data_IF_661070852108
#
_entry.id   IF_661070852108
#
_cell.length_a   1.000
_cell.length_b   1.000
_cell.length_c   1.000
_cell.angle_alpha   90.00
_cell.angle_beta   90.00
_cell.angle_gamma   90.00
#
_symmetry.space_group_name_H-M   'P 1'
#
loop_
_entity.id
_entity.type
_entity.pdbx_description
1 polymer ?
#
# COMPACT_ATOMS: atom_id res chain seq x y z
N UNK A 1 9.02 -11.23 6.08
CA UNK A 1 10.32 -10.69 5.03
C UNK A 1 9.93 -11.76 3.92
N UNK A 2 10.31 -11.56 2.84
CA UNK A 2 10.60 -12.67 1.40
C UNK A 2 11.23 -14.12 2.13
N UNK A 3 9.74 -15.21 2.21
CA UNK A 3 10.22 -16.46 1.97
C UNK A 3 9.86 -16.99 0.38
N UNK A 4 10.94 -17.70 -0.14
CA UNK A 4 10.25 -18.88 -1.10
C UNK A 4 9.56 -19.96 -0.37
N UNK A 5 8.64 -20.04 -1.23
CA UNK A 5 7.25 -21.50 -0.88
C UNK A 5 7.29 -22.35 -1.68
N UNK A 6 6.32 -23.00 -1.37
CA UNK A 6 5.40 -23.76 -2.76
C UNK A 6 3.82 -23.80 -2.14
N UNK A 7 3.29 -22.73 -1.57
CA UNK A 7 2.13 -22.38 -1.41
C UNK A 7 1.36 -22.30 -2.64
N UNK A 8 0.17 -22.27 -2.43
CA UNK A 8 -0.81 -21.92 -3.36
C UNK A 8 -0.71 -20.27 -4.49
N UNK A 9 -0.96 -19.93 -5.41
CA UNK A 9 -1.36 -19.06 -6.34
C UNK A 9 -1.82 -17.53 -4.89
N UNK A 10 -2.91 -17.79 -4.32
CA UNK A 10 -3.17 -16.82 -3.64
C UNK A 10 -2.51 -16.66 -2.41
N UNK A 11 -1.97 -17.88 -1.72
CA UNK A 11 -0.90 -17.53 -0.48
C UNK A 11 0.24 -16.94 -1.30
N UNK A 12 0.65 -17.15 -2.08
CA UNK A 12 2.29 -16.23 -2.90
C UNK A 12 1.87 -14.83 -2.91
N UNK A 13 0.91 -14.20 -3.56
CA UNK A 13 0.10 -13.29 -3.89
C UNK A 13 0.36 -12.64 -2.72
N UNK A 14 -0.50 -12.67 -1.77
CA UNK A 14 -0.43 -12.71 -0.25
C UNK A 14 0.60 -12.06 0.73
N UNK A 15 1.50 -12.95 0.37
CA UNK A 15 2.84 -12.81 0.98
C UNK A 15 3.44 -12.06 0.17
N UNK A 16 3.32 -11.34 -1.17
CA UNK A 16 4.04 -10.25 -1.69
C UNK A 16 3.45 -9.02 -1.64
N UNK A 17 2.20 -9.05 -1.53
CA UNK A 17 1.39 -7.89 -0.60
C UNK A 17 2.04 -7.74 0.37
N UNK A 18 1.38 -8.57 1.11
CA UNK A 18 2.25 -8.24 2.77
C UNK A 18 3.96 -7.93 3.47
N UNK A 19 4.65 -8.09 2.46
CA UNK A 19 5.90 -7.50 2.45
C UNK A 19 6.10 -6.32 1.80
N UNK A 20 5.64 -5.65 1.11
CA UNK A 20 5.03 -4.56 0.82
C UNK A 20 4.83 -3.30 1.41
N UNK A 21 3.55 -4.12 2.23
CA UNK A 21 2.69 -3.20 3.31
C UNK A 21 3.66 -2.92 4.56
N UNK A 22 4.50 -4.44 4.71
CA UNK A 22 5.49 -4.17 5.89
C UNK A 22 6.13 -3.01 5.70
N UNK A 23 7.05 -3.00 4.18
CA UNK A 23 7.93 -1.91 4.26
C UNK A 23 7.32 -0.76 4.38
N UNK A 24 6.64 -0.53 3.54
CA UNK A 24 5.54 1.04 3.54
C UNK A 24 5.38 1.18 5.49
N UNK A 25 5.29 0.78 6.11
CA UNK A 25 5.21 0.69 7.37
C UNK A 25 5.97 0.89 8.44
N UNK A 26 7.11 0.27 7.82
CA UNK A 26 8.18 0.54 8.59
C UNK A 26 8.88 1.71 8.12
N UNK A 27 8.78 2.45 7.36
CA UNK A 27 9.29 3.68 6.74
C UNK A 27 8.94 4.96 7.64
N UNK A 28 8.11 4.63 8.34
CA UNK A 28 7.46 5.99 8.96
C UNK A 28 8.17 5.54 10.71
N UNK A 29 9.00 4.69 10.89
CA UNK A 29 9.53 3.96 12.56
C UNK A 29 10.42 5.27 12.43
N UNK A 30 10.48 5.38 14.24
CA UNK A 30 11.18 6.48 14.08
C UNK A 30 11.08 7.78 14.00
N UNK A 31 10.51 8.02 13.06
CA UNK A 31 10.52 9.87 12.74
C UNK A 31 9.11 10.51 13.37
N UNK A 32 9.99 11.76 13.58
CA UNK A 32 8.86 12.90 14.16
C UNK A 32 7.58 13.03 13.35
N UNK A 33 6.62 13.55 14.02
CA UNK A 33 5.64 14.36 13.05
C UNK A 33 5.68 15.06 11.83
N UNK A 34 6.43 16.02 12.30
CA UNK A 34 7.02 17.09 11.82
C UNK A 34 7.87 16.02 10.40
N UNK A 35 9.26 15.27 10.41
CA UNK A 35 9.99 14.47 9.44
C UNK A 35 8.71 13.72 8.35
N UNK A 36 7.75 12.90 9.28
CA UNK A 36 6.48 12.64 8.42
C UNK A 36 5.61 13.03 7.30
N UNK A 37 5.42 14.05 7.79
CA UNK A 37 4.90 14.94 6.76
C UNK A 37 5.59 16.22 6.20
N UNK A 38 6.86 15.72 6.06
CA UNK A 38 8.35 16.29 4.99
C UNK A 38 8.14 15.79 4.06
N UNK A 39 8.26 16.49 2.43
CA UNK A 39 8.24 16.31 1.10
C UNK A 39 9.59 16.79 0.55
N UNK A 40 10.66 15.62 1.15
CA UNK A 40 12.64 16.41 0.64
C UNK A 40 12.57 15.76 -0.54
N UNK A 41 11.79 15.15 -1.32
CA UNK A 41 11.91 15.50 -3.00
C UNK A 41 11.32 16.07 -3.42
N UNK A 42 11.39 16.20 -5.28
CA UNK A 42 10.60 17.08 -6.12
C UNK A 42 9.04 16.56 -5.91
N UNK A 43 9.12 15.63 -5.37
CA UNK A 43 7.71 14.95 -5.66
C UNK A 43 6.75 15.73 -4.30
N UNK A 44 5.54 15.75 -4.38
CA UNK A 44 4.80 16.52 -3.41
C UNK A 44 4.33 15.01 -2.29
N UNK A 45 5.46 13.49 -2.22
CA UNK A 45 4.60 12.40 -1.67
C UNK A 45 5.57 12.80 -0.32
N UNK A 46 4.95 12.23 0.90
CA UNK A 46 5.32 12.34 2.41
C UNK A 46 5.26 11.10 3.07
N UNK A 47 5.99 10.40 3.59
CA UNK A 47 5.80 9.00 4.03
C UNK A 47 4.16 9.32 5.30
N UNK A 48 4.46 9.97 5.69
CA UNK A 48 2.91 10.15 6.50
C UNK A 48 1.12 10.26 5.15
N UNK A 49 1.56 11.27 3.85
CA UNK A 49 1.16 11.01 2.60
C UNK A 49 0.43 9.70 2.23
N UNK A 50 1.99 8.58 2.29
CA UNK A 50 2.05 7.54 1.81
C UNK A 50 1.30 6.31 2.30
N UNK A 51 1.73 6.62 3.81
CA UNK A 51 0.59 5.60 4.53
C UNK A 51 -0.93 5.56 4.46
N UNK A 52 -1.10 6.89 4.61
CA UNK A 52 -2.98 7.26 4.40
C UNK A 52 -3.49 6.99 2.87
N UNK A 53 -2.58 6.97 2.12
CA UNK A 53 -2.75 6.66 0.42
C UNK A 53 -3.16 5.52 1.00
N UNK A 54 -2.08 4.43 0.74
CA UNK A 54 -2.01 3.16 0.89
C UNK A 54 -3.42 2.74 2.19
N UNK A 55 -3.51 2.57 3.11
CA UNK A 55 -4.64 2.54 3.72
C UNK A 55 -6.11 2.84 3.22
N UNK A 56 -6.03 4.08 2.59
CA UNK A 56 -7.61 4.14 1.67
C UNK A 56 -7.35 3.41 0.18
N UNK A 57 -6.78 3.14 -0.31
CA UNK A 57 -6.00 1.62 -1.34
C UNK A 57 -6.83 1.04 -1.06
N UNK A 58 -6.09 0.37 -0.06
CA UNK A 58 -6.77 -0.97 0.84
C UNK A 58 -7.83 -1.26 1.34
N UNK A 59 -8.40 -0.63 1.34
CA UNK A 59 -10.01 -0.36 1.83
C UNK A 59 -10.93 -0.36 0.61
N UNK A 60 -10.70 0.59 -0.35
CA UNK A 60 -11.01 0.86 -1.48
C UNK A 60 -11.39 -1.22 -2.21
N UNK A 61 -9.96 -1.57 -2.59
CA UNK A 61 -9.84 -2.70 -2.83
C UNK A 61 -10.74 -3.81 -2.02
N UNK A 62 -10.42 -3.94 -0.42
CA UNK A 62 -10.87 -5.07 -0.03
C UNK A 62 -12.40 -4.70 -0.21
N UNK A 63 -13.54 -3.81 -0.03
CA UNK A 63 -14.38 -3.63 -0.75
C UNK A 63 -14.80 -4.30 -1.88
N UNK A 64 -14.07 -4.30 -3.09
CA UNK A 64 -14.00 -5.08 -4.04
C UNK A 64 -13.89 -6.60 -4.09
N UNK A 65 -13.34 -6.95 -3.49
CA UNK A 65 -12.80 -8.33 -3.51
C UNK A 65 -14.32 -8.98 -2.25
N UNK A 66 -14.85 -8.33 -1.86
CA UNK A 66 -15.66 -8.68 -0.71
C UNK A 66 -17.09 -8.56 -1.21
N UNK A 67 -17.23 -7.22 -2.16
CA UNK A 67 -18.66 -6.97 -2.41
C UNK A 67 -18.93 -6.70 -3.84
N UNK A 68 -17.98 -6.92 -4.76
CA UNK A 68 -17.41 -6.58 -6.28
C UNK A 68 -17.76 -4.99 -6.34
N UNK A 69 -17.65 -4.56 -7.48
CA UNK A 69 -17.29 -3.50 -7.72
C UNK A 69 -18.96 -2.53 -8.00
N UNK A 70 -19.05 -2.13 -7.61
CA UNK A 70 -20.23 -0.75 -8.26
C UNK A 70 -19.74 -0.44 -9.78
N UNK A 71 -20.10 -0.37 -10.38
CA UNK A 71 -20.14 0.23 -11.93
C UNK A 71 -20.07 1.46 -12.36
N UNK A 72 -20.39 2.73 -11.23
CA UNK A 72 -20.41 3.83 -11.13
C UNK A 72 -19.45 4.73 -11.86
N UNK A 73 -19.40 5.42 -12.89
CA UNK A 73 -18.23 6.49 -13.32
C UNK A 73 -17.84 6.79 -12.07
N UNK A 74 -16.22 7.17 -12.03
CA UNK A 74 -15.60 8.39 -11.39
C UNK A 74 -16.35 9.79 -11.63
N UNK A 75 -16.35 10.53 -10.62
CA UNK A 75 -16.65 12.02 -10.45
C UNK A 75 -15.52 12.45 -10.30
N UNK A 76 -15.60 14.06 -10.22
CA UNK A 76 -14.37 14.95 -9.45
C UNK A 76 -14.14 14.31 -8.63
N UNK A 77 -15.51 14.69 -7.53
CA UNK A 77 -15.08 14.37 -6.13
C UNK A 77 -14.27 13.12 -5.70
N UNK A 78 -14.60 12.10 -6.56
CA UNK A 78 -13.39 10.89 -6.38
C UNK A 78 -12.26 11.30 -6.41
N UNK A 79 -11.85 11.64 -7.77
CA UNK A 79 -10.78 12.26 -7.89
C UNK A 79 -10.14 13.49 -7.19
N UNK A 80 -10.79 14.49 -6.39
CA UNK A 80 -10.44 15.40 -5.22
C UNK A 80 -9.97 14.40 -3.90
N UNK A 81 -10.89 13.13 -3.88
CA UNK A 81 -10.66 12.19 -2.53
C UNK A 81 -9.64 11.44 -2.94
N UNK A 82 -9.40 11.18 -4.07
CA UNK A 82 -8.07 10.14 -4.52
C UNK A 82 -6.82 11.26 -4.24
N UNK A 83 -6.39 12.39 -4.57
CA UNK A 83 -5.63 13.40 -4.37
C UNK A 83 -5.21 13.65 -2.93
N UNK A 84 -6.74 14.42 -2.04
CA UNK A 84 -6.82 14.44 -0.68
C UNK A 84 -6.02 13.10 -0.18
N UNK A 85 -5.97 12.02 -0.12
CA UNK A 85 -5.39 10.95 0.03
C UNK A 85 -3.90 10.75 0.35
N UNK A 86 -2.99 12.11 -0.37
CA UNK A 86 -1.72 11.65 -0.19
C UNK A 86 -0.79 13.14 0.53
N UNK A 87 -2.15 13.35 1.67
CA UNK A 87 -1.62 14.53 2.18
C UNK A 87 -2.47 14.32 3.89
N UNK A 88 -1.71 14.55 4.44
CA UNK A 88 -2.70 14.36 5.94
C UNK A 88 -3.09 16.06 6.07
N UNK A 89 -4.32 15.78 6.22
CA UNK A 89 -5.02 17.52 6.98
C UNK A 89 -4.88 17.91 8.38
N UNK A 90 -4.57 19.03 8.26
CA UNK A 90 -4.40 19.49 9.39
C UNK A 90 -5.05 18.59 11.04
N UNK A 91 -5.80 18.33 11.29
CA UNK A 91 -6.48 17.86 12.26
C UNK A 91 -6.06 15.89 12.52
N UNK A 92 -5.66 15.35 11.48
CA UNK A 92 -4.69 14.26 11.04
C UNK A 92 -3.68 13.87 11.96
N UNK A 93 -3.15 13.10 12.76
CA UNK A 93 -1.59 12.75 12.63
C UNK A 93 -1.26 11.81 12.44
N UNK A 94 0.28 11.52 12.50
CA UNK A 94 0.57 10.34 12.14
C UNK A 94 -0.15 8.98 12.30
N UNK A 95 -0.02 8.94 13.72
CA UNK A 95 -0.17 8.02 14.65
C UNK A 95 -1.73 7.90 13.91
N UNK A 96 -2.84 8.69 13.93
CA UNK A 96 -3.56 8.11 13.85
C UNK A 96 -3.78 7.53 12.15
N UNK A 97 -3.39 8.07 11.33
CA UNK A 97 -3.20 7.01 9.88
C UNK A 97 -2.31 5.83 10.03
N UNK A 98 -1.53 5.61 10.64
CA UNK A 98 -0.96 4.66 11.17
C UNK A 98 -1.88 3.28 11.50
N UNK A 99 -2.21 3.94 12.74
CA UNK A 99 -3.31 2.96 13.38
C UNK A 99 -4.48 2.54 12.36
N UNK A 100 -5.24 3.59 11.23
CA UNK A 100 -6.04 3.18 10.17
C UNK A 100 -5.36 2.59 8.91
N UNK A 101 -3.78 2.21 9.00
CA UNK A 101 -3.20 1.41 8.18
C UNK A 101 -2.85 0.01 8.37
N UNK A 102 -2.63 0.13 9.56
CA UNK A 102 -2.83 -1.32 10.60
C UNK A 102 -4.45 -1.97 10.56
N UNK A 103 -5.75 -1.33 10.87
CA UNK A 103 -6.60 -2.03 10.51
C UNK A 103 -7.21 -2.62 8.83
N UNK A 104 -6.81 -1.57 7.91
CA UNK A 104 -6.79 -1.63 6.66
C UNK A 104 -6.28 -3.03 5.99
N UNK A 105 -5.26 -2.63 6.74
CA UNK A 105 -4.17 -4.20 6.13
C UNK A 105 -4.83 -5.42 6.55
N UNK A 106 -4.91 -5.83 7.99
CA UNK A 106 -5.22 -6.95 8.42
C UNK A 106 -6.73 -7.38 7.57
N UNK A 107 -7.68 -6.27 7.25
CA UNK A 107 -8.95 -6.54 6.15
C UNK A 107 -8.30 -6.78 4.95
N UNK A 108 -7.36 -6.25 4.14
CA UNK A 108 -7.08 -6.36 2.95
C UNK A 108 -6.33 -8.13 2.45
N UNK A 109 -5.50 -8.13 3.49
CA UNK A 109 -5.02 -9.38 3.61
C UNK A 109 -5.70 -10.65 3.94
N UNK A 110 -6.74 -10.28 4.87
CA UNK A 110 -8.00 -11.40 4.94
C UNK A 110 -9.11 -11.69 3.78
N UNK A 111 -9.45 -10.34 3.50
CA UNK A 111 -10.06 -10.50 1.49
C UNK A 111 -9.55 -11.29 0.36
N UNK A 112 -7.83 -11.10 0.46
CA UNK A 112 -7.19 -11.65 -0.60
C UNK A 112 -7.05 -13.22 0.18
N UNK A 113 -6.75 -13.32 1.20
CA UNK A 113 -6.73 -14.89 1.43
C UNK A 113 -8.19 -15.57 1.25
N UNK A 114 -9.15 -15.05 1.29
CA UNK A 114 -10.63 -15.53 1.06
C UNK A 114 -10.75 -15.94 -0.47
N UNK A 115 -9.75 -14.82 -1.42
CA UNK A 115 -10.42 -14.46 -3.00
C UNK A 115 -9.93 -16.33 -3.91
N UNK A 116 -10.86 -16.14 -4.64
CA UNK A 116 -10.43 -17.11 -5.99
C UNK A 116 -9.40 -16.46 -6.82
N UNK A 117 -8.10 -16.61 -7.15
CA UNK A 117 -8.02 -16.55 -8.49
C UNK A 117 -8.06 -15.96 -10.30
N UNK A 118 -8.95 -17.22 -9.40
CA UNK A 118 -9.90 -17.33 -11.16
C UNK A 118 -11.39 -17.14 -10.82
N UNK A 119 -11.53 -16.72 -9.93
CA UNK A 119 -13.44 -15.73 -9.95
C UNK A 119 -13.20 -14.68 -10.93
N UNK A 120 -14.34 -14.50 -11.12
CA UNK A 120 -15.09 -13.25 -12.13
C UNK A 120 -14.69 -11.84 -10.74
N UNK A 121 -14.41 -11.06 -11.42
CA UNK A 121 -14.47 -9.42 -10.80
C UNK A 121 -14.90 -8.33 -12.13
N UNK A 122 -14.28 -6.81 -11.23
CA UNK A 122 -14.17 -6.46 -12.56
C UNK A 122 -13.19 -5.10 -11.92
N UNK A 123 -12.82 -4.83 -13.25
CA UNK A 123 -11.55 -3.57 -13.05
C UNK A 123 -12.37 -2.26 -13.32
N UNK A 124 -12.39 -1.39 -12.29
CA UNK A 124 -13.12 0.03 -12.44
C UNK A 124 -11.98 0.80 -13.65
N UNK A 125 -13.16 1.83 -14.04
CA UNK A 125 -11.85 2.71 -15.17
C UNK A 125 -10.94 3.48 -14.47
N UNK A 126 -10.03 3.33 -15.83
CA UNK A 126 -8.77 4.37 -15.39
C UNK A 126 -8.47 5.25 -16.73
N UNK A 127 -9.03 6.50 -16.39
CA UNK A 127 -9.26 7.32 -17.45
C UNK A 127 -8.18 7.65 -17.84
N UNK A 128 -7.33 8.49 -16.53
CA UNK A 128 -5.59 8.32 -17.55
C UNK A 128 -4.98 7.14 -18.11
N UNK A 129 -5.20 5.93 -18.29
CA UNK A 129 -4.87 5.32 -19.43
C UNK A 129 -5.70 4.85 -20.90
N UNK A 130 -6.71 5.82 -20.92
CA UNK A 130 -7.89 6.07 -21.63
C UNK A 130 -9.05 4.78 -21.66
N UNK A 131 -9.03 3.91 -20.27
CA UNK A 131 -10.08 3.43 -20.10
C UNK A 131 -11.43 4.02 -19.30
N UNK A 132 -12.38 4.01 -20.18
CA UNK A 132 -13.39 4.84 -19.43
C UNK A 132 -14.75 3.80 -18.63
N UNK A 133 -14.89 2.46 -19.36
CA UNK A 133 -15.01 1.49 -18.77
C UNK A 133 -14.45 0.95 -17.73
N UNK A 134 -15.74 0.48 -17.05
CA UNK A 134 -15.56 -0.92 -16.18
C UNK A 134 -15.64 -2.18 -16.85
N UNK A 135 -14.51 -3.09 -16.50
CA UNK A 135 -13.89 -4.20 -17.75
C UNK A 135 -14.22 -5.72 -16.55
N UNK A 136 -14.91 -6.68 -16.99
CA UNK A 136 -14.83 -7.83 -16.50
C UNK A 136 -13.40 -8.32 -16.82
N UNK A 137 -12.90 -8.96 -15.35
CA UNK A 137 -11.79 -9.50 -15.58
C UNK A 137 -11.43 -10.63 -14.16
N UNK A 138 -10.73 -11.86 -14.21
CA UNK A 138 -10.11 -12.59 -13.13
C UNK A 138 -9.76 -11.65 -11.95
N UNK A 139 -10.35 -12.35 -10.89
CA UNK A 139 -9.14 -11.20 -9.51
C UNK A 139 -8.13 -11.56 -9.38
N UNK A 140 -7.76 -12.63 -10.05
CA UNK A 140 -6.00 -12.39 -10.19
C UNK A 140 -5.59 -11.09 -10.80
N UNK A 141 -6.39 -10.55 -11.62
CA UNK A 141 -5.47 -9.72 -11.98
C UNK A 141 -5.73 -8.76 -11.00
N UNK A 142 -6.60 -8.22 -10.27
CA UNK A 142 -6.46 -7.37 -9.14
C UNK A 142 -5.46 -8.26 -8.43
N UNK A 143 -5.32 -9.02 -8.14
CA UNK A 143 -4.49 -9.87 -6.63
C UNK A 143 -2.86 -9.18 -7.52
N UNK A 144 -2.68 -9.42 -8.79
CA UNK A 144 -1.10 -9.06 -9.34
C UNK A 144 -1.27 -7.29 -9.68
N UNK A 145 -1.96 -6.56 -9.17
CA UNK A 145 -1.92 -5.16 -9.39
C UNK A 145 -1.71 -4.81 -8.04
N UNK A 146 -2.79 -5.75 -6.89
CA UNK A 146 -1.89 -4.97 -5.34
C UNK A 146 -0.67 -5.25 -5.55
N UNK A 147 0.26 -6.58 -5.71
CA UNK A 147 1.60 -6.38 -5.68
C UNK A 147 2.55 -5.34 -6.24
N UNK A 148 1.78 -5.27 -7.64
CA UNK A 148 2.05 -4.18 -8.55
C UNK A 148 2.79 -2.43 -7.81
N UNK A 149 1.59 -2.24 -7.14
CA UNK A 149 0.98 -0.82 -6.32
C UNK A 149 1.51 -1.25 -5.29
N UNK A 150 1.59 -1.81 -3.91
CA UNK A 150 2.36 -1.89 -2.65
C UNK A 150 3.96 -1.73 -2.89
N UNK A 151 4.22 -2.55 -3.94
CA UNK A 151 5.89 -2.18 -4.50
C UNK A 151 6.27 -1.02 -4.89
N UNK A 152 5.65 -0.15 -6.02
CA UNK A 152 5.44 0.82 -6.38
C UNK A 152 5.34 2.03 -4.95
N UNK A 153 4.76 1.79 -4.42
CA UNK A 153 4.89 3.02 -3.07
C UNK A 153 5.80 2.90 -2.03
N UNK A 154 6.22 1.19 -1.94
CA UNK A 154 7.20 0.94 -0.54
C UNK A 154 8.53 0.81 -1.50
N UNK A 155 8.84 1.81 -2.44
CA UNK A 155 10.02 2.15 -3.79
C UNK A 155 9.96 3.79 -3.58
N UNK A 156 8.88 4.44 -3.21
CA UNK A 156 8.88 5.99 -3.12
C UNK A 156 9.20 5.72 -1.13
N UNK A 157 8.58 5.23 -0.57
CA UNK A 157 8.96 5.21 0.85
C UNK A 157 10.68 5.43 1.05
N UNK A 158 10.89 4.25 0.14
CA UNK A 158 12.61 3.50 0.47
C UNK A 158 12.92 5.22 -0.03
N UNK A 159 12.90 5.63 -1.18
CA UNK A 159 13.96 7.09 -1.31
C UNK A 159 13.35 8.34 -0.32
N UNK A 160 12.02 8.48 -0.32
CA UNK A 160 11.89 9.68 1.03
C UNK A 160 12.39 9.00 2.27
N UNK A 161 12.26 8.00 2.67
CA UNK A 161 13.31 7.88 3.95
C UNK A 161 14.90 8.22 4.43
N UNK A 162 15.16 7.91 2.96
CA UNK A 162 16.51 7.80 2.43
C UNK A 162 16.98 9.28 2.74
N UNK A 163 16.55 10.29 2.40
CA UNK A 163 15.94 12.02 2.33
C UNK A 163 15.91 12.26 3.42
N UNK A 164 15.22 12.02 4.14
CA UNK A 164 14.68 11.93 5.50
C UNK A 164 16.32 11.92 6.49
N UNK A 165 16.56 11.06 6.57
CA UNK A 165 17.61 10.19 8.00
C UNK A 165 18.37 9.39 7.00
N UNK A 166 18.30 9.04 5.74
CA UNK A 166 19.69 7.77 5.36
C UNK A 166 18.99 6.64 5.98
N UNK A 167 18.51 6.78 6.28
CA UNK A 167 17.80 5.13 6.76
C UNK A 167 17.39 3.88 5.61
N UNK A 168 17.73 2.95 5.76
CA UNK A 168 17.06 2.52 4.68
C UNK A 168 15.97 1.53 5.24
N UNK A 169 14.89 1.13 4.47
CA UNK A 169 13.66 0.46 5.12
C UNK A 169 13.99 -0.84 4.78
N UNK A 170 14.62 -1.63 4.38
CA UNK A 170 15.45 -3.07 4.45
C UNK A 170 15.77 -3.06 5.92
N UNK A 171 16.80 -2.23 6.46
CA UNK A 171 17.49 -2.23 8.05
C UNK A 171 15.95 -1.88 8.68
N UNK A 172 14.90 -1.10 8.68
CA UNK A 172 13.67 -0.55 9.41
C UNK A 172 12.99 -1.56 9.31
N UNK A 173 12.53 -2.43 8.52
CA UNK A 173 11.74 -4.07 8.75
C UNK A 173 12.55 -5.13 9.66
N UNK A 174 14.02 -5.33 9.13
CA UNK A 174 14.91 -5.74 10.28
C UNK A 174 14.90 -5.33 11.65
N UNK A 175 14.85 -4.75 11.98
CA UNK A 175 14.89 -3.92 13.63
C UNK A 175 13.21 -4.52 13.56
N UNK A 176 12.11 -4.07 13.01
CA UNK A 176 10.85 -4.52 13.60
C UNK A 176 10.55 -5.71 13.48
N UNK A 177 10.98 -6.71 12.80
CA UNK A 177 10.64 -7.95 13.08
C UNK A 177 11.79 -8.92 13.70
N UNK A 178 12.56 -7.76 14.64
CA UNK A 178 13.83 -8.68 15.35
C UNK A 178 14.51 -9.42 14.53
N UNK A 179 14.90 -9.76 13.17
CA UNK A 179 16.05 -10.11 12.57
C UNK A 179 17.26 -9.56 12.76
N UNK A 180 18.42 -10.56 13.14
CA UNK A 180 19.80 -9.94 13.34
C UNK A 180 20.77 -9.57 12.11
N UNK A 181 21.70 -8.62 12.61
CA UNK A 181 22.63 -8.12 11.42
C UNK A 181 23.04 -9.43 10.71
N UNK A 182 23.29 -8.35 9.55
CA UNK A 182 23.82 -9.85 8.44
C UNK A 182 24.85 -9.06 7.47
N UNK A 183 25.64 -9.39 6.72
CA UNK A 183 26.92 -8.86 5.91
C UNK A 183 26.37 -7.64 5.02
N UNK A 184 25.14 -7.72 4.60
CA UNK A 184 24.44 -6.75 3.76
C UNK A 184 23.47 -5.83 4.28
N UNK A 185 23.33 -6.28 5.34
CA UNK A 185 22.74 -4.59 6.30
C UNK A 185 22.73 -5.30 7.73
N UNK A 186 22.89 -3.98 8.62
CA UNK A 186 22.38 -3.85 9.66
C UNK A 186 20.90 -2.83 10.36
N UNK A 187 20.21 -3.57 11.36
CA UNK A 187 18.85 -3.03 11.49
C UNK A 187 19.51 -1.66 12.54
#
# INVERSE_FOLDING_TARGET
MYEPSRDSEVVGLLRYVDQQLSAIRASVHGLTEQQARETPCRSALSIAGMIKHTAQGMRGVTANLRDGMAADPLTEHDFAQYLAGFVLADDESTLDVLAQFDTARADHLAAIAASDPAGENVAPPAPWQGIYDARPIHTRYYLVHQVEEMARHAGHADIIREQLDGCSVPALVMTLEGVPANPFFEP
#
